data_IF_929476360469
#
_entry.id   IF_929476360469
#
_cell.length_a   1.000
_cell.length_b   1.000
_cell.length_c   1.000
_cell.angle_alpha   90.00
_cell.angle_beta   90.00
_cell.angle_gamma   90.00
#
_symmetry.space_group_name_H-M   'P 1'
#
loop_
_entity.id
_entity.type
_entity.pdbx_description
1 polymer ?
#
# COMPACT_ATOMS: atom_id res chain seq x y z
N UNK A 1 -1.72 2.12 10.62
CA UNK A 1 -1.49 1.97 11.71
C UNK A 1 -2.38 2.19 12.82
N UNK A 2 -3.40 3.39 12.99
CA UNK A 2 -4.70 3.96 13.91
C UNK A 2 -5.56 2.75 14.05
N UNK A 3 -5.79 1.84 13.19
CA UNK A 3 -6.42 0.67 13.00
C UNK A 3 -5.88 -0.41 13.87
N UNK A 4 -4.46 -0.58 13.71
CA UNK A 4 -3.85 -1.77 14.21
C UNK A 4 -3.58 -1.49 15.76
N UNK A 5 -3.26 -0.45 16.15
CA UNK A 5 -2.97 0.29 17.70
C UNK A 5 -4.41 0.02 18.28
N UNK A 6 -5.35 0.03 17.77
CA UNK A 6 -6.73 0.31 18.51
C UNK A 6 -7.01 -1.44 18.16
N UNK A 7 -7.00 -2.17 17.76
CA UNK A 7 -6.70 -3.63 18.31
C UNK A 7 -5.89 -4.04 18.51
N UNK A 8 -4.78 -3.36 19.18
CA UNK A 8 -3.85 -3.79 19.94
C UNK A 8 -4.36 -3.41 21.90
N UNK A 9 -4.71 -2.28 21.75
CA UNK A 9 -5.26 -1.68 23.06
C UNK A 9 -6.45 -2.00 23.53
N UNK A 10 -7.35 -3.00 22.43
CA UNK A 10 -8.17 -3.58 22.81
C UNK A 10 -9.99 -2.03 22.83
N UNK A 11 -9.66 -0.80 22.74
CA UNK A 11 -10.46 0.09 22.90
C UNK A 11 -10.36 0.44 21.04
N UNK A 12 -11.50 0.55 20.90
CA UNK A 12 -12.44 1.05 19.45
C UNK A 12 -12.23 2.45 19.20
N UNK A 13 -12.11 3.70 20.55
CA UNK A 13 -12.67 4.66 20.74
C UNK A 13 -11.74 5.11 21.96
N UNK A 14 -10.41 5.63 21.78
CA UNK A 14 -10.00 6.42 23.02
C UNK A 14 -10.35 7.20 23.50
N UNK A 15 -10.40 7.43 24.91
CA UNK A 15 -11.50 8.50 25.39
C UNK A 15 -10.30 9.95 25.47
N UNK A 16 -10.86 11.32 25.81
CA UNK A 16 -10.07 12.55 25.66
C UNK A 16 -8.42 12.26 26.32
N UNK A 17 -8.35 11.67 27.39
CA UNK A 17 -6.99 11.68 28.05
C UNK A 17 -6.41 11.12 27.87
N UNK A 18 -6.88 9.83 27.08
CA UNK A 18 -5.80 8.63 26.51
C UNK A 18 -5.38 9.01 25.22
N UNK A 19 -6.04 9.72 24.17
CA UNK A 19 -5.46 10.10 22.62
C UNK A 19 -4.77 10.54 22.06
N UNK A 20 -3.80 11.05 23.59
CA UNK A 20 -2.02 11.43 23.45
C UNK A 20 -1.33 10.29 23.14
N UNK A 21 -1.80 9.38 24.10
CA UNK A 21 -1.03 8.20 24.38
C UNK A 21 -1.37 7.37 22.50
N UNK A 22 -2.36 7.15 22.22
CA UNK A 22 -2.86 6.57 21.24
C UNK A 22 -2.24 7.08 19.74
N UNK A 23 -1.68 8.58 19.89
CA UNK A 23 -1.03 9.20 18.64
C UNK A 23 0.63 8.86 19.13
N UNK A 24 1.14 8.80 19.94
CA UNK A 24 2.19 9.08 20.48
C UNK A 24 2.88 7.13 19.97
N UNK A 25 1.60 6.67 20.31
CA UNK A 25 2.11 5.07 19.84
C UNK A 25 1.83 4.66 18.19
N UNK A 26 1.24 5.70 17.64
CA UNK A 26 1.01 5.38 15.93
C UNK A 26 1.98 5.54 15.52
N UNK A 27 2.60 6.69 16.06
CA UNK A 27 3.91 7.70 15.53
C UNK A 27 5.40 6.65 15.40
N UNK A 28 5.35 6.14 16.28
CA UNK A 28 6.09 5.07 17.26
C UNK A 28 6.06 4.16 16.09
N UNK A 29 4.74 3.28 15.47
CA UNK A 29 4.74 2.11 14.81
C UNK A 29 5.10 2.64 13.48
N UNK A 30 4.53 3.88 12.97
CA UNK A 30 5.32 4.61 11.86
C UNK A 30 6.41 4.88 11.98
N UNK A 31 7.52 5.11 12.41
CA UNK A 31 9.18 5.15 12.59
C UNK A 31 9.20 4.65 12.14
N UNK A 32 9.11 3.38 12.85
CA UNK A 32 9.46 2.18 12.99
C UNK A 32 9.39 1.34 11.54
N UNK A 33 7.90 1.03 10.99
CA UNK A 33 8.31 1.25 9.35
C UNK A 33 9.13 1.95 8.40
N UNK A 34 9.47 3.48 9.21
CA UNK A 34 10.13 4.34 8.05
C UNK A 34 11.65 3.42 8.29
N UNK A 35 12.00 3.25 9.39
CA UNK A 35 13.28 2.59 9.38
C UNK A 35 13.46 1.55 8.93
N UNK A 36 12.21 0.65 9.08
CA UNK A 36 12.55 -1.00 8.31
C UNK A 36 12.54 -0.52 6.70
N UNK A 37 11.73 0.02 6.16
CA UNK A 37 11.65 0.63 4.98
C UNK A 37 13.47 1.06 4.27
N UNK A 38 13.70 1.72 4.84
CA UNK A 38 15.23 2.50 5.08
C UNK A 38 16.38 2.01 4.98
N UNK A 39 16.16 0.34 5.67
CA UNK A 39 17.18 -0.72 5.63
C UNK A 39 17.03 -1.60 5.00
N UNK A 40 16.40 -1.66 4.06
CA UNK A 40 15.63 -2.98 2.92
C UNK A 40 16.33 -2.78 2.06
N UNK A 41 17.89 -3.18 2.04
CA UNK A 41 18.67 -3.42 0.98
C UNK A 41 17.58 -4.21 -0.52
N UNK A 42 17.96 -3.60 -1.41
CA UNK A 42 17.55 -4.42 -2.58
C UNK A 42 18.28 -4.19 -3.71
N UNK A 43 18.48 -5.91 -3.85
CA UNK A 43 19.45 -5.91 -5.09
C UNK A 43 18.47 -5.76 -6.96
N UNK A 44 17.30 -5.84 -6.60
CA UNK A 44 16.11 -5.36 -8.00
C UNK A 44 16.59 -4.43 -8.63
N UNK A 45 16.64 -4.72 -9.96
CA UNK A 45 17.16 -3.67 -11.02
C UNK A 45 16.00 -2.55 -10.86
N UNK A 46 16.32 -1.16 -11.19
CA UNK A 46 15.80 -0.05 -10.60
C UNK A 46 14.45 -0.20 -11.65
N UNK A 47 12.84 -0.04 -11.26
CA UNK A 47 11.77 0.20 -11.78
C UNK A 47 12.08 0.73 -13.38
N UNK A 48 12.13 0.18 -14.57
CA UNK A 48 11.88 1.51 -15.48
C UNK A 48 10.28 1.56 -15.71
N UNK A 49 10.06 2.90 -16.27
CA UNK A 49 8.97 3.25 -16.17
C UNK A 49 8.29 3.16 -17.63
N UNK A 50 9.26 3.15 -18.57
CA UNK A 50 8.93 2.16 -20.01
C UNK A 50 8.44 1.31 -20.16
N UNK A 51 9.22 0.18 -19.47
CA UNK A 51 8.97 -1.33 -19.60
C UNK A 51 7.77 -1.31 -19.00
N UNK A 52 7.31 -1.23 -17.59
CA UNK A 52 6.34 -1.01 -16.82
C UNK A 52 5.00 -0.72 -17.69
N UNK A 53 5.14 0.48 -18.17
CA UNK A 53 4.17 1.06 -19.50
C UNK A 53 3.81 0.17 -20.48
N UNK A 54 4.96 -0.63 -21.04
CA UNK A 54 4.74 -1.75 -22.06
C UNK A 54 3.85 -2.69 -21.72
N UNK A 55 4.16 -3.54 -20.56
CA UNK A 55 3.48 -4.60 -19.60
C UNK A 55 2.17 -4.44 -19.70
N UNK A 56 1.87 -3.15 -19.00
CA UNK A 56 0.63 -2.57 -18.57
C UNK A 56 -0.37 -2.58 -19.87
N UNK A 57 0.37 -1.78 -21.09
CA UNK A 57 -0.67 -1.90 -22.90
C UNK A 57 -0.63 -3.40 -23.01
N UNK A 58 0.32 -4.26 -22.95
CA UNK A 58 0.05 -5.81 -23.40
C UNK A 58 -0.62 -6.23 -22.64
N UNK A 59 -0.90 -6.17 -21.29
CA UNK A 59 -1.64 -7.00 -20.09
C UNK A 59 -3.33 -6.62 -20.71
N UNK A 60 -3.31 -4.86 -20.83
CA UNK A 60 -4.74 -4.65 -21.21
C UNK A 60 -5.10 -4.47 -22.78
N UNK A 61 -4.42 -4.79 -23.72
CA UNK A 61 -4.55 -5.71 -24.58
C UNK A 61 -5.38 -7.02 -24.93
N UNK A 62 -4.30 -7.60 -24.11
CA UNK A 62 -4.84 -9.28 -24.14
C UNK A 62 -6.08 -9.31 -23.25
N UNK A 63 -6.60 -7.99 -21.96
CA UNK A 63 -7.49 -8.24 -21.42
C UNK A 63 -8.85 -7.76 -22.41
N UNK A 64 -8.32 -6.65 -22.95
CA UNK A 64 -9.90 -6.22 -23.81
C UNK A 64 -9.91 -6.82 -25.13
N UNK A 65 -9.01 -6.84 -25.92
CA UNK A 65 -8.34 -7.40 -27.71
C UNK A 65 -9.26 -8.58 -28.06
N UNK A 66 -9.75 -9.51 -27.04
CA UNK A 66 -10.28 -10.27 -27.07
C UNK A 66 -12.12 -10.46 -27.13
N UNK A 67 -12.40 -8.68 -26.39
CA UNK A 67 -13.79 -8.59 -25.81
C UNK A 67 -14.67 -7.45 -26.79
N UNK A 68 -13.99 -6.63 -27.68
CA UNK A 68 -14.43 -5.61 -28.63
C UNK A 68 -14.91 -6.37 -29.39
N UNK A 69 -14.11 -7.71 -30.74
CA UNK A 69 -14.21 -7.88 -31.70
C UNK A 69 -15.96 -8.94 -32.18
N UNK A 70 -16.59 -9.61 -30.35
CA UNK A 70 -17.45 -9.80 -30.42
C UNK A 70 -19.21 -9.40 -30.39
N UNK A 71 -18.89 -8.02 -30.45
CA UNK A 71 -20.31 -7.32 -29.96
C UNK A 71 -20.70 -6.31 -31.39
N UNK A 72 -20.45 -6.53 -31.99
CA UNK A 72 -21.42 -5.81 -33.51
C UNK A 72 -21.36 -7.26 -34.14
N UNK A 73 -22.31 -7.47 -34.86
CA UNK A 73 -23.77 -8.77 -35.12
C UNK A 73 -24.85 -8.25 -34.57
#
# INVERSE_FOLDING_TARGET
>A
SLQFVRKLSGFTRPSKVNELTFARAVDQVARAAHELLDSLVTNAPPRDRDVEATKVRARTAARFGSSGAKRTT
#
